data_IF_187724274944
#
_entry.id   IF_187724274944
#
_cell.length_a   1.000
_cell.length_b   1.000
_cell.length_c   1.000
_cell.angle_alpha   90.00
_cell.angle_beta   90.00
_cell.angle_gamma   90.00
#
_symmetry.space_group_name_H-M   'P 1'
#
loop_
_entity.id
_entity.type
_entity.pdbx_description
1 polymer ?
#
# COMPACT_ATOMS: atom_id res chain seq x y z
N UNK A 1 -16.27 2.59 -8.12
CA UNK A 1 -15.89 2.14 -7.44
C UNK A 1 -14.17 2.24 -7.54
N UNK A 2 -13.87 3.16 -6.16
CA UNK A 2 -12.30 3.77 -6.23
C UNK A 2 -11.51 2.30 -5.50
N UNK A 3 -10.80 1.75 -6.52
CA UNK A 3 -9.61 0.71 -6.18
C UNK A 3 -8.70 0.86 -5.51
N UNK A 4 -8.63 1.34 -4.29
CA UNK A 4 -7.13 1.76 -3.49
C UNK A 4 -6.39 0.58 -3.59
N UNK A 5 -5.46 1.50 -4.33
CA UNK A 5 -4.29 -0.58 -4.28
C UNK A 5 -3.22 0.00 -3.12
N UNK A 6 -3.40 -0.69 -2.03
CA UNK A 6 -2.07 -0.01 -0.74
C UNK A 6 -1.52 -1.56 -0.80
N UNK A 7 -0.66 -1.30 -1.94
CA UNK A 7 1.08 -2.84 -2.25
C UNK A 7 1.32 -2.81 -0.47
N UNK A 8 1.00 -4.09 -0.16
CA UNK A 8 1.46 -4.58 1.21
C UNK A 8 2.52 -5.90 1.14
N UNK A 9 3.35 -5.54 1.87
CA UNK A 9 4.36 -6.78 2.05
C UNK A 9 4.24 -7.43 2.75
N UNK A 10 3.76 -8.79 2.82
CA UNK A 10 3.76 -10.14 3.31
C UNK A 10 3.63 -10.38 5.05
N UNK A 11 4.87 -9.88 5.97
CA UNK A 11 5.22 -10.19 7.07
C UNK A 11 5.09 -8.54 7.91
N UNK A 12 6.22 -7.67 7.02
CA UNK A 12 6.09 -6.79 7.55
C UNK A 12 4.90 -5.45 6.84
N UNK A 13 3.64 -5.86 6.36
CA UNK A 13 2.99 -5.33 5.53
C UNK A 13 2.22 -4.27 6.22
N UNK A 14 1.70 -4.45 6.98
CA UNK A 14 0.79 -3.81 8.27
C UNK A 14 1.38 -2.90 9.13
N UNK A 15 2.77 -2.90 9.56
CA UNK A 15 3.40 -2.82 10.17
C UNK A 15 4.12 -1.56 9.40
N UNK A 16 4.53 -2.20 8.28
CA UNK A 16 5.07 -0.60 7.40
C UNK A 16 4.12 0.31 6.77
N UNK A 17 3.02 -0.47 6.55
CA UNK A 17 1.96 0.13 6.25
C UNK A 17 1.05 1.65 7.13
N UNK A 18 1.17 1.07 8.67
CA UNK A 18 1.10 1.94 10.30
C UNK A 18 1.99 3.09 9.95
N UNK A 19 3.07 2.67 9.83
CA UNK A 19 4.66 3.16 10.00
C UNK A 19 4.21 4.29 8.80
N UNK A 20 3.94 3.83 7.48
CA UNK A 20 4.23 4.92 6.30
C UNK A 20 2.53 5.99 6.60
N UNK A 21 1.60 5.64 6.42
CA UNK A 21 0.47 5.77 6.28
C UNK A 21 -0.76 5.82 8.06
N UNK A 22 0.19 5.87 8.90
CA UNK A 22 -0.64 5.77 10.01
C UNK A 22 -2.64 4.42 9.74
N UNK A 23 -2.49 4.11 8.80
CA UNK A 23 -3.51 3.23 8.67
C UNK A 23 -3.35 1.97 9.50
N UNK A 24 -4.39 1.59 10.46
CA UNK A 24 -4.29 0.18 11.69
C UNK A 24 -4.79 -0.96 10.47
N UNK A 25 -4.43 -2.25 11.36
CA UNK A 25 -5.30 -3.11 10.18
C UNK A 25 -6.74 -3.44 10.29
N UNK A 26 -7.30 -2.80 11.06
CA UNK A 26 -8.85 -2.90 11.76
C UNK A 26 -9.06 -1.62 10.81
N UNK A 27 -8.85 -0.85 10.10
CA UNK A 27 -9.06 -0.05 8.95
C UNK A 27 -8.88 -0.56 7.25
N UNK A 28 -8.25 -1.79 7.38
CA UNK A 28 -8.14 -2.43 6.16
C UNK A 28 -8.52 -3.59 5.82
N UNK A 29 -9.02 -4.09 4.79
CA UNK A 29 -9.35 -5.49 4.46
C UNK A 29 -8.89 -5.58 3.66
N UNK A 30 -7.88 -6.96 3.75
CA UNK A 30 -7.33 -7.50 2.67
C UNK A 30 -7.76 -8.26 1.96
N UNK A 31 -7.54 -8.35 0.51
CA UNK A 31 -8.64 -8.98 -0.55
C UNK A 31 -7.65 -10.31 -0.53
N UNK A 32 -8.09 -11.51 0.07
CA UNK A 32 -7.20 -12.84 -0.29
C UNK A 32 -6.58 -12.90 -1.45
N UNK A 33 -7.40 -13.56 -2.30
CA UNK A 33 -7.37 -13.79 -3.99
C UNK A 33 -6.42 -12.93 -4.61
N UNK A 34 -5.87 -11.85 -4.03
CA UNK A 34 -5.04 -10.73 -5.02
C UNK A 34 -3.65 -10.86 -4.09
N UNK A 35 -2.66 -11.55 -4.81
CA UNK A 35 -1.37 -11.15 -4.51
C UNK A 35 -0.15 -11.16 -5.75
N UNK A 36 0.28 -9.80 -5.31
CA UNK A 36 1.20 -10.25 -6.98
C UNK A 36 2.93 -9.83 -6.17
N UNK A 37 3.34 -10.51 -6.92
CA UNK A 37 5.35 -10.61 -6.46
C UNK A 37 5.92 -9.44 -7.22
N UNK A 38 6.64 -8.25 -7.02
CA UNK A 38 7.58 -7.89 -7.91
C UNK A 38 9.11 -8.30 -7.40
N UNK A 39 10.06 -8.16 -8.53
CA UNK A 39 10.98 -8.70 -8.57
C UNK A 39 12.19 -7.65 -8.95
N UNK A 40 12.70 -6.54 -8.37
CA UNK A 40 13.48 -5.55 -9.36
C UNK A 40 14.73 -5.27 -8.86
N UNK A 41 15.55 -4.48 -9.02
CA UNK A 41 17.20 -4.15 -8.53
C UNK A 41 16.89 -2.77 -7.99
N UNK A 42 17.17 -2.67 -6.91
CA UNK A 42 17.48 -0.91 -6.24
C UNK A 42 18.72 -1.44 -5.71
N UNK A 43 19.24 -0.23 -6.67
CA UNK A 43 20.72 -0.34 -6.47
C UNK A 43 21.72 -1.17 -7.20
N UNK A 44 22.35 -1.94 -6.56
CA UNK A 44 22.81 -3.16 -6.96
C UNK A 44 22.46 -4.39 -6.23
N UNK A 45 21.87 -4.18 -5.14
CA UNK A 45 20.85 -5.27 -4.34
C UNK A 45 19.59 -5.75 -5.06
N UNK A 46 19.53 -7.26 -5.56
CA UNK A 46 18.30 -7.80 -5.54
C UNK A 46 16.99 -7.53 -4.81
N UNK A 47 15.94 -7.26 -5.19
CA UNK A 47 14.71 -6.85 -4.18
C UNK A 47 13.49 -7.94 -4.87
N UNK A 48 12.71 -8.79 -3.34
CA UNK A 48 11.88 -9.17 -3.67
C UNK A 48 10.51 -8.33 -2.79
N UNK A 49 9.30 -7.69 -3.57
CA UNK A 49 8.47 -7.82 -3.25
C UNK A 49 7.15 -8.03 -3.35
N UNK A 50 6.54 -8.45 -2.45
CA UNK A 50 5.19 -9.28 -2.74
C UNK A 50 4.38 -7.91 -1.87
N UNK A 51 2.96 -7.83 -2.72
CA UNK A 51 2.10 -6.86 -2.38
C UNK A 51 0.53 -7.50 -2.59
N UNK A 52 -0.31 -7.24 -1.53
CA UNK A 52 -1.58 -7.57 -1.49
C UNK A 52 -2.44 -6.44 -1.93
N UNK A 53 -3.73 -6.41 -2.19
CA UNK A 53 -5.12 -5.39 -2.18
C UNK A 53 -5.90 -5.46 -1.18
N UNK A 54 -6.04 -4.24 -0.45
CA UNK A 54 -6.51 -3.90 0.34
C UNK A 54 -7.32 -2.65 0.17
N UNK A 55 -8.76 -3.02 0.54
CA UNK A 55 -9.37 -1.79 0.77
C UNK A 55 -9.84 -0.95 2.14
N UNK A 56 -9.55 0.05 2.25
CA UNK A 56 -10.41 1.18 3.50
C UNK A 56 -12.06 0.31 3.71
N UNK A 57 -12.14 0.44 4.81
CA UNK A 57 -13.23 -0.18 5.55
C UNK A 57 -14.03 0.99 5.40
N UNK A 58 -13.51 2.35 5.71
CA UNK A 58 -13.98 3.73 5.58
C UNK A 58 -13.30 4.12 5.05
N UNK A 59 -14.25 5.11 3.60
CA UNK A 59 -13.94 6.17 3.16
C UNK A 59 -13.55 7.20 3.55
N UNK A 60 -13.94 7.81 4.91
CA UNK A 60 -13.37 8.95 5.25
C UNK A 60 -12.18 8.86 6.36
N UNK A 61 -11.55 7.50 6.34
CA UNK A 61 -9.98 7.07 7.01
C UNK A 61 -8.97 8.24 6.66
N UNK A 62 -8.22 8.97 7.34
CA UNK A 62 -7.79 10.35 7.56
C UNK A 62 -6.02 9.20 6.97
N UNK A 63 -4.95 9.98 6.11
CA UNK A 63 -4.00 9.25 5.63
C UNK A 63 -3.27 9.91 7.12
N UNK A 64 -2.28 9.40 7.79
CA UNK A 64 -0.89 10.29 8.46
C UNK A 64 -0.30 10.18 8.12
N UNK A 65 0.09 10.81 6.96
CA UNK A 65 1.96 9.82 6.41
C UNK A 65 3.03 10.41 7.46
N UNK A 66 2.93 9.87 8.38
CA UNK A 66 4.35 9.09 9.73
C UNK A 66 5.16 9.28 9.22
N UNK A 67 5.74 8.89 7.85
CA UNK A 67 7.03 8.49 7.11
C UNK A 67 7.39 10.21 6.80
N UNK A 68 8.81 10.68 7.27
CA UNK A 68 9.44 11.84 6.09
C UNK A 68 9.29 11.43 4.97
N UNK A 69 9.10 12.28 4.49
CA UNK A 69 9.27 12.63 2.86
C UNK A 69 8.68 11.69 2.12
N UNK A 70 7.48 10.96 2.50
CA UNK A 70 6.32 10.69 1.83
C UNK A 70 5.10 11.50 1.33
N UNK A 71 4.81 11.96 0.34
CA UNK A 71 3.69 12.40 0.10
C UNK A 71 3.25 11.78 -0.87
N UNK A 72 0.97 11.29 -0.02
CA UNK A 72 0.43 10.60 -0.09
C UNK A 72 -0.85 11.23 -0.70
N UNK A 73 -1.24 10.70 -2.00
CA UNK A 73 -2.21 11.21 -2.16
C UNK A 73 -3.27 10.39 -3.14
N UNK A 74 -4.81 10.46 -3.15
CA UNK A 74 -5.69 8.92 -3.67
C UNK A 74 -5.56 9.88 -5.17
N UNK A 75 -5.11 8.29 -5.91
CA UNK A 75 -5.43 8.50 -7.14
C UNK A 75 -6.15 7.63 -7.75
N UNK A 76 -7.29 7.44 -8.69
CA UNK A 76 -8.19 6.79 -9.68
C UNK A 76 -7.17 5.83 -10.21
N UNK A 77 -7.19 5.06 -10.86
CA UNK A 77 -6.29 3.41 -11.45
C UNK A 77 -5.43 4.51 -12.68
N UNK A 78 -6.48 5.20 -13.80
CA UNK A 78 -5.79 5.87 -14.71
C UNK A 78 -4.34 6.56 -14.07
N UNK A 79 -4.87 7.65 -13.25
CA UNK A 79 -4.10 8.66 -12.99
C UNK A 79 -2.86 7.91 -12.04
N UNK A 80 -3.14 6.52 -11.17
CA UNK A 80 -2.22 5.76 -10.38
C UNK A 80 -1.04 4.92 -11.40
N UNK A 81 -1.59 4.63 -12.99
CA UNK A 81 -0.67 3.67 -13.48
C UNK A 81 0.28 4.59 -14.62
N UNK A 82 -0.26 6.09 -14.39
CA UNK A 82 0.92 7.03 -15.21
C UNK A 82 1.80 7.43 -14.56
N UNK A 83 1.79 7.15 -12.76
CA UNK A 83 2.69 7.63 -11.89
C UNK A 83 3.97 6.74 -11.93
#
# INVERSE_FOLDING_TARGET
>A
MELLTLLLKQVCSLRETFEATGLRPTELRIEEGFAIELRYLSGTKAKRVKYHLAQLVDHHTRLLPNAQGVHMQWFNQAAAADK
#
